data_IF_310771303853
#
_entry.id   IF_310771303853
#
_cell.length_a   1.000
_cell.length_b   1.000
_cell.length_c   1.000
_cell.angle_alpha   90.00
_cell.angle_beta   90.00
_cell.angle_gamma   90.00
#
_symmetry.space_group_name_H-M   'P 1'
#
loop_
_entity.id
_entity.type
_entity.pdbx_description
1 polymer ?
#
# COMPACT_ATOMS: atom_id res chain seq x y z
N UNK A 1 23.97 -4.47 -10.54
CA UNK A 1 24.42 -4.81 -8.92
C UNK A 1 23.08 -5.18 -8.54
N UNK A 2 22.16 -5.95 -7.94
CA UNK A 2 20.83 -6.08 -7.17
C UNK A 2 20.85 -5.74 -5.83
N UNK A 3 20.68 -4.83 -5.52
CA UNK A 3 20.85 -4.59 -3.95
C UNK A 3 19.68 -5.15 -3.24
N UNK A 4 19.93 -6.50 -2.64
CA UNK A 4 18.60 -7.30 -1.79
C UNK A 4 18.65 -6.90 -0.52
N UNK A 5 17.25 -6.44 -0.58
CA UNK A 5 16.96 -5.54 1.42
C UNK A 5 16.61 -6.99 1.93
N UNK A 6 17.04 -7.55 2.52
CA UNK A 6 16.89 -8.90 3.78
C UNK A 6 15.81 -7.99 4.85
N UNK A 7 14.56 -8.12 4.85
CA UNK A 7 13.64 -7.76 5.53
C UNK A 7 12.83 -8.89 6.00
N UNK A 8 13.83 -9.23 7.26
CA UNK A 8 12.90 -10.74 8.47
C UNK A 8 13.25 -12.12 7.69
N UNK A 9 12.79 -12.54 6.13
CA UNK A 9 12.43 -13.98 5.51
C UNK A 9 12.05 -13.40 4.14
N UNK A 10 11.65 -12.51 3.25
CA UNK A 10 12.15 -12.25 1.95
C UNK A 10 12.96 -11.73 1.45
N UNK A 11 13.57 -12.47 0.49
CA UNK A 11 14.28 -11.93 -0.49
C UNK A 11 13.95 -10.88 -1.95
N UNK A 12 13.35 -9.81 -1.63
CA UNK A 12 12.98 -8.63 -2.63
C UNK A 12 13.91 -8.05 -3.01
N UNK A 13 13.62 -7.91 -4.17
CA UNK A 13 14.81 -6.89 -5.15
C UNK A 13 14.26 -5.65 -5.25
N UNK A 14 15.38 -5.30 -5.27
CA UNK A 14 15.22 -3.60 -5.47
C UNK A 14 13.82 -2.79 -6.77
N UNK A 15 13.66 -4.10 -7.55
CA UNK A 15 12.64 -4.00 -8.52
C UNK A 15 11.33 -4.41 -7.93
N UNK A 16 11.02 -5.24 -6.91
CA UNK A 16 10.62 -5.65 -6.73
C UNK A 16 9.61 -4.58 -5.67
N UNK A 17 10.10 -4.64 -4.71
CA UNK A 17 9.76 -3.82 -3.49
C UNK A 17 9.19 -2.12 -4.36
N UNK A 18 9.85 -1.81 -5.44
CA UNK A 18 9.18 -0.42 -5.78
C UNK A 18 7.75 -0.60 -6.95
N UNK A 19 7.74 -1.78 -7.48
CA UNK A 19 6.10 -2.56 -7.84
C UNK A 19 5.45 -2.58 -6.60
N UNK A 20 5.91 -3.21 -5.67
CA UNK A 20 5.02 -3.40 -4.60
C UNK A 20 4.80 -2.00 -3.94
N UNK A 21 5.47 -1.10 -3.60
CA UNK A 21 5.38 0.37 -3.24
C UNK A 21 4.22 1.37 -4.30
N UNK A 22 4.63 0.90 -5.36
CA UNK A 22 3.21 1.38 -7.33
C UNK A 22 1.92 0.84 -6.77
N UNK A 23 1.95 -0.69 -6.03
CA UNK A 23 0.60 -1.03 -6.14
C UNK A 23 0.23 -0.79 -4.92
N UNK A 24 0.60 -0.92 -3.84
CA UNK A 24 0.69 -0.43 -2.66
C UNK A 24 -0.28 1.14 -2.22
N UNK A 25 0.44 2.41 -2.96
CA UNK A 25 -0.53 3.41 -3.21
C UNK A 25 -1.62 3.65 -4.51
N UNK A 26 -1.12 2.79 -5.51
CA UNK A 26 -2.59 2.54 -6.33
C UNK A 26 -3.87 2.10 -5.51
N UNK A 27 -3.66 0.89 -5.07
CA UNK A 27 -4.92 0.46 -4.34
C UNK A 27 -5.54 1.21 -3.28
N UNK A 28 -4.16 1.66 -2.12
CA UNK A 28 -4.91 2.55 -1.19
C UNK A 28 -5.42 3.77 -1.69
N UNK A 29 -5.17 4.33 -3.12
CA UNK A 29 -6.09 5.42 -3.70
C UNK A 29 -7.50 5.30 -4.58
N UNK A 30 -7.26 3.66 -4.99
CA UNK A 30 -8.58 3.27 -5.75
C UNK A 30 -9.73 3.22 -4.14
N UNK A 31 -9.18 2.73 -2.93
CA UNK A 31 -9.80 2.19 -2.03
C UNK A 31 -10.60 3.31 -1.17
N UNK A 32 -9.66 4.70 -1.12
CA UNK A 32 -10.10 5.80 -0.26
C UNK A 32 -11.25 6.53 -1.68
N UNK A 33 -10.92 6.38 -2.82
CA UNK A 33 -11.97 6.82 -3.83
C UNK A 33 -13.28 5.52 -3.34
N UNK A 34 -12.77 4.14 -3.32
CA UNK A 34 -14.38 3.43 -3.32
C UNK A 34 -15.34 3.77 -2.46
N UNK A 35 -14.50 4.05 -0.41
CA UNK A 35 -15.15 4.66 0.35
C UNK A 35 -15.79 5.99 0.17
N UNK A 36 -15.18 6.57 -0.52
CA UNK A 36 -15.89 8.27 -0.98
C UNK A 36 -17.32 8.43 -0.56
N UNK A 37 -17.98 8.91 -0.49
CA UNK A 37 -19.76 9.22 -0.41
C UNK A 37 -19.43 10.85 -1.66
N UNK A 38 -20.33 11.80 -1.61
CA UNK A 38 -20.14 12.72 -2.49
C UNK A 38 -19.51 13.67 -2.78
N UNK A 39 -18.04 14.10 -1.56
CA UNK A 39 -17.02 14.87 -1.61
C UNK A 39 -16.40 14.18 -1.54
N UNK A 40 -14.92 14.47 -2.77
CA UNK A 40 -13.44 13.93 -2.81
C UNK A 40 -12.25 15.04 -1.98
N UNK A 41 -12.90 16.15 -2.22
CA UNK A 41 -11.82 16.94 -1.20
C UNK A 41 -12.44 17.91 0.48
N UNK A 42 -12.79 16.76 0.88
CA UNK A 42 -12.79 16.93 2.49
C UNK A 42 -12.04 16.25 3.58
N UNK A 43 -11.55 16.52 5.09
CA UNK A 43 -10.98 15.74 5.51
C UNK A 43 -11.02 14.46 5.62
N UNK A 44 -12.57 13.96 5.33
CA UNK A 44 -12.85 12.67 5.49
C UNK A 44 -12.22 11.91 4.57
N UNK A 45 -11.48 12.19 3.29
CA UNK A 45 -11.10 12.09 2.54
C UNK A 45 -9.73 11.21 2.42
N UNK A 46 -8.92 12.37 3.28
CA UNK A 46 -7.89 12.69 3.84
C UNK A 46 -7.44 11.43 4.90
N UNK A 47 -9.06 10.92 5.94
CA UNK A 47 -8.48 9.89 7.17
C UNK A 47 -9.05 8.58 6.66
N UNK A 48 -10.12 8.69 5.36
CA UNK A 48 -10.24 7.13 4.72
C UNK A 48 -8.96 6.43 4.07
N UNK A 49 -8.34 7.73 3.38
CA UNK A 49 -7.37 7.39 2.65
C UNK A 49 -5.95 6.33 3.63
N UNK A 50 -5.85 7.21 4.60
CA UNK A 50 -5.31 6.86 5.91
C UNK A 50 -5.60 5.45 6.13
N UNK A 51 -6.54 5.41 6.44
CA UNK A 51 -7.32 3.77 6.81
C UNK A 51 -6.93 2.87 5.63
N UNK A 52 -7.16 3.30 4.71
CA UNK A 52 -6.81 2.35 3.63
C UNK A 52 -5.90 2.05 3.43
N UNK A 53 -4.66 3.36 3.65
CA UNK A 53 -2.96 2.67 3.34
C UNK A 53 -2.69 1.78 4.35
N UNK A 54 -2.81 2.15 5.69
CA UNK A 54 -3.23 1.06 6.57
C UNK A 54 -3.14 -0.17 6.53
N UNK A 55 -4.45 -0.20 5.90
CA UNK A 55 -5.59 -1.68 5.55
C UNK A 55 -4.72 -2.52 4.58
N UNK A 56 -4.42 -1.91 3.30
CA UNK A 56 -3.11 -2.40 2.64
C UNK A 56 -2.25 -2.63 2.70
N UNK A 57 -1.78 -1.95 3.41
CA UNK A 57 -0.66 -2.29 3.94
C UNK A 57 -0.10 -3.33 5.17
N UNK A 58 -0.93 -3.28 5.62
CA UNK A 58 -1.03 -4.11 6.47
C UNK A 58 -1.09 -5.99 5.61
N UNK A 59 -2.25 -5.83 5.32
CA UNK A 59 -2.67 -7.01 4.11
C UNK A 59 -1.53 -7.42 3.19
N UNK A 60 -0.62 -6.72 2.41
CA UNK A 60 0.47 -6.96 1.64
C UNK A 60 1.44 -7.12 2.91
N UNK A 61 2.09 -6.34 3.81
CA UNK A 61 2.66 -7.53 4.69
C UNK A 61 2.55 -8.89 5.26
N UNK A 62 1.17 -8.97 5.82
CA UNK A 62 0.72 -10.69 6.18
C UNK A 62 0.88 -11.22 4.57
N UNK A 63 0.67 -10.53 3.27
CA UNK A 63 1.09 -11.94 2.03
C UNK A 63 1.98 -11.64 1.63
N UNK A 64 3.15 -11.16 2.39
CA UNK A 64 4.53 -11.47 1.98
C UNK A 64 5.26 -12.37 3.49
N UNK A 65 4.45 -12.49 4.44
CA UNK A 65 4.66 -13.60 5.52
C UNK A 65 4.01 -14.76 5.73
N UNK A 66 3.50 -15.09 4.75
CA UNK A 66 2.86 -16.57 4.56
C UNK A 66 2.99 -16.76 3.01
#
# INVERSE_FOLDING_TARGET
MQNSIKFWRVSTSEKELKDLLKAWIAVSIAFAIAMRGSSLFSADFYFKFVISAMTVGAGFLLHELG
#
